data_IF_457118164804
#
_entry.id   IF_457118164804
#
_cell.length_a   1.000
_cell.length_b   1.000
_cell.length_c   1.000
_cell.angle_alpha   90.00
_cell.angle_beta   90.00
_cell.angle_gamma   90.00
#
_symmetry.space_group_name_H-M   'P 1'
#
loop_
_entity.id
_entity.type
_entity.pdbx_description
1 polymer ?
#
# COMPACT_ATOMS: atom_id res chain seq x y z
N UNK A 1 -3.51 -57.51 -39.10
CA UNK A 1 -3.66 -56.05 -40.06
C UNK A 1 -3.61 -54.91 -38.99
N UNK A 2 -3.12 -53.97 -38.51
CA UNK A 2 -2.39 -53.04 -38.66
C UNK A 2 -2.81 -52.26 -39.63
N UNK A 3 -3.38 -51.22 -39.06
CA UNK A 3 -3.47 -49.62 -39.75
C UNK A 3 -3.09 -48.80 -38.27
N UNK A 4 -1.46 -48.36 -37.99
CA UNK A 4 -1.13 -46.99 -39.07
C UNK A 4 -1.19 -45.94 -37.59
N UNK A 5 -0.73 -45.43 -37.34
CA UNK A 5 -0.27 -44.08 -36.13
C UNK A 5 0.05 -43.09 -37.36
N UNK A 6 -0.95 -42.11 -36.52
CA UNK A 6 -0.79 -40.20 -37.21
C UNK A 6 -1.61 -39.76 -35.82
N UNK A 7 0.32 -39.28 -35.09
CA UNK A 7 -0.17 -38.54 -33.77
C UNK A 7 -0.21 -37.06 -34.63
N UNK A 8 -1.28 -36.14 -33.37
CA UNK A 8 -1.06 -34.85 -33.71
C UNK A 8 -1.21 -34.39 -32.57
N UNK A 9 0.09 -34.28 -31.71
CA UNK A 9 0.16 -32.80 -30.45
C UNK A 9 -0.83 -31.88 -29.97
N UNK A 10 -0.81 -32.23 -28.45
CA UNK A 10 -1.23 -31.00 -27.51
C UNK A 10 -0.04 -30.99 -26.47
N UNK A 11 0.66 -30.07 -26.72
CA UNK A 11 1.54 -29.56 -25.76
C UNK A 11 1.30 -28.22 -25.67
N UNK A 12 0.79 -28.48 -23.81
CA UNK A 12 0.74 -26.98 -23.29
C UNK A 12 0.45 -27.72 -21.79
N UNK A 13 1.97 -27.07 -21.65
CA UNK A 13 2.12 -26.77 -20.49
C UNK A 13 2.53 -25.45 -20.20
N UNK A 14 1.59 -25.03 -19.40
CA UNK A 14 1.16 -23.52 -18.83
C UNK A 14 2.71 -23.56 -18.00
N UNK A 15 3.46 -22.93 -17.92
CA UNK A 15 4.54 -22.22 -17.08
C UNK A 15 3.93 -21.28 -16.39
N UNK A 16 4.01 -21.07 -15.01
CA UNK A 16 3.43 -20.62 -13.88
C UNK A 16 3.97 -19.23 -13.64
N UNK A 17 2.49 -18.27 -13.66
CA UNK A 17 2.97 -16.93 -13.18
C UNK A 17 3.92 -16.63 -12.49
N UNK A 18 5.10 -16.04 -12.58
CA UNK A 18 6.42 -15.13 -11.48
C UNK A 18 5.01 -13.82 -11.11
N UNK A 19 4.54 -14.65 -9.94
CA UNK A 19 3.79 -13.16 -8.97
C UNK A 19 5.20 -12.48 -8.12
N UNK A 20 5.53 -11.68 -8.16
CA UNK A 20 6.75 -10.94 -7.55
C UNK A 20 5.62 -9.85 -6.31
N UNK A 21 5.73 -10.75 -5.22
CA UNK A 21 5.42 -9.94 -4.28
C UNK A 21 6.23 -9.70 -3.79
N UNK A 22 6.47 -8.11 -3.86
CA UNK A 22 6.73 -7.55 -3.00
C UNK A 22 7.00 -7.15 -1.52
N UNK A 23 7.48 -7.76 -0.53
CA UNK A 23 7.54 -7.90 0.78
C UNK A 23 7.92 -6.30 1.50
N UNK A 24 6.79 -5.78 1.52
CA UNK A 24 6.98 -4.63 3.00
C UNK A 24 5.42 -4.44 3.29
N UNK A 25 5.42 -5.07 4.79
CA UNK A 25 4.51 -5.40 6.07
C UNK A 25 3.84 -4.34 6.36
N UNK A 26 3.13 -3.33 5.43
CA UNK A 26 1.78 -2.29 5.97
C UNK A 26 0.89 -2.41 3.84
N UNK A 27 -0.11 -3.78 4.26
CA UNK A 27 -1.12 -3.75 3.74
C UNK A 27 -1.62 -2.67 3.49
N UNK A 28 -1.61 -2.16 2.27
CA UNK A 28 -2.27 -0.94 2.04
C UNK A 28 -3.73 -1.21 1.86
N UNK A 29 -4.52 -0.55 2.42
CA UNK A 29 -5.97 -0.60 3.17
C UNK A 29 -6.25 0.27 2.28
N UNK A 30 -7.09 -0.51 0.93
CA UNK A 30 -8.04 0.18 0.62
C UNK A 30 -9.42 1.00 1.95
N UNK A 31 -9.45 1.95 1.77
CA UNK A 31 -10.36 2.18 2.43
C UNK A 31 -11.71 1.96 2.60
N UNK A 32 -11.85 0.52 3.32
CA UNK A 32 -12.93 -0.10 3.74
C UNK A 32 -14.19 0.42 4.54
N UNK A 33 -13.46 1.02 5.52
CA UNK A 33 -14.69 1.33 6.62
C UNK A 33 -14.06 2.66 6.90
N UNK A 34 -14.83 3.99 7.43
CA UNK A 34 -14.43 5.12 8.35
C UNK A 34 -13.66 4.30 9.67
N UNK A 35 -12.89 5.14 10.16
CA UNK A 35 -11.80 4.61 11.43
C UNK A 35 -10.79 3.69 11.56
N UNK A 36 -11.10 2.71 10.22
CA UNK A 36 -9.61 2.08 9.78
C UNK A 36 -8.28 2.80 9.56
N UNK A 37 -7.63 3.11 10.36
CA UNK A 37 -6.39 3.46 10.86
C UNK A 37 -5.08 2.75 10.15
N UNK A 38 -4.25 3.27 8.90
CA UNK A 38 -3.12 2.80 8.43
C UNK A 38 -2.64 3.34 7.57
N UNK A 39 -2.31 2.27 6.18
CA UNK A 39 -1.33 2.73 5.18
C UNK A 39 -2.92 2.22 4.32
N UNK A 40 -2.95 3.74 3.30
CA UNK A 40 -4.47 3.79 2.27
C UNK A 40 -3.75 3.43 0.83
N UNK A 41 -4.20 3.16 0.30
CA UNK A 41 -4.06 3.08 -1.29
C UNK A 41 -5.08 3.90 -1.88
N UNK A 42 -4.09 5.13 -2.80
CA UNK A 42 -4.52 6.53 -3.52
C UNK A 42 -4.57 6.15 -4.66
N UNK A 43 -4.55 4.92 -5.76
CA UNK A 43 -4.65 5.40 -6.95
C UNK A 43 -3.54 6.33 -7.58
N UNK A 44 -3.68 6.84 -8.50
CA UNK A 44 -2.97 7.81 -9.79
C UNK A 44 -3.15 8.73 -8.92
N UNK A 45 -4.06 9.21 -8.29
CA UNK A 45 -3.94 11.10 -7.66
C UNK A 45 -3.54 10.96 -6.47
N UNK A 46 -2.90 11.78 -6.15
CA UNK A 46 -2.40 12.38 -4.85
C UNK A 46 -3.54 13.17 -4.02
N UNK A 47 -3.63 12.23 -3.18
CA UNK A 47 -4.43 13.42 -1.99
C UNK A 47 -4.17 14.39 -1.25
N UNK A 48 -5.31 14.96 -0.70
CA UNK A 48 -4.65 16.13 -0.02
C UNK A 48 -4.30 15.38 1.67
N UNK A 49 -3.05 16.29 1.51
CA UNK A 49 -2.41 15.96 2.93
C UNK A 49 -2.46 16.55 4.20
N UNK A 50 -2.32 16.33 5.20
CA UNK A 50 -2.24 17.34 6.68
C UNK A 50 -0.81 18.60 6.39
N UNK A 51 0.19 17.79 6.05
CA UNK A 51 1.28 18.77 5.77
C UNK A 51 2.32 17.69 4.72
N UNK A 52 2.67 18.99 3.74
CA UNK A 52 3.41 18.72 2.15
C UNK A 52 4.87 17.90 2.95
N UNK A 53 5.20 18.21 3.60
CA UNK A 53 6.49 17.26 3.79
C UNK A 53 6.47 16.09 4.83
N UNK A 54 7.07 15.41 3.80
CA UNK A 54 7.10 13.89 4.50
C UNK A 54 8.00 14.04 6.09
N UNK A 55 7.10 13.07 6.84
CA UNK A 55 7.67 13.28 8.20
C UNK A 55 8.23 11.55 8.16
N UNK A 56 9.66 11.56 8.77
CA UNK A 56 10.70 10.35 9.32
C UNK A 56 10.81 10.65 10.61
N UNK A 57 10.80 9.50 11.32
CA UNK A 57 11.61 9.58 12.76
C UNK A 57 12.85 9.16 13.22
N UNK A 58 13.46 7.65 12.34
CA UNK A 58 14.27 6.82 12.02
C UNK A 58 14.79 6.93 10.76
N UNK A 59 15.74 8.24 10.62
CA UNK A 59 16.45 8.10 9.14
C UNK A 59 17.52 7.50 9.60
N UNK A 60 17.66 5.80 9.29
CA UNK A 60 19.32 5.37 9.41
C UNK A 60 20.16 5.98 8.10
N UNK A 61 21.50 6.17 8.94
CA UNK A 61 22.60 6.72 8.15
C UNK A 61 22.79 5.54 6.93
N UNK A 62 22.60 6.16 5.79
CA UNK A 62 22.76 5.20 4.54
C UNK A 62 21.01 4.80 3.80
N UNK A 63 20.21 5.23 4.37
CA UNK A 63 18.56 4.67 3.42
C UNK A 63 18.27 5.36 2.87
N UNK A 64 17.69 4.91 1.60
CA UNK A 64 18.16 5.10 0.20
C UNK A 64 17.07 6.21 0.39
N UNK A 65 16.77 7.57 -0.13
CA UNK A 65 15.90 8.23 -0.90
C UNK A 65 14.57 7.46 -1.08
N UNK A 66 13.78 6.68 -0.02
CA UNK A 66 12.34 6.18 -0.03
C UNK A 66 10.92 7.30 -0.58
N UNK A 67 10.02 6.69 -1.53
CA UNK A 67 9.17 7.61 -1.95
C UNK A 67 8.14 7.39 -0.74
N UNK A 68 7.20 8.61 -0.19
CA UNK A 68 6.70 9.06 0.83
C UNK A 68 5.31 8.06 0.60
N UNK A 69 4.81 7.50 2.02
CA UNK A 69 3.97 6.63 1.87
C UNK A 69 2.63 7.50 2.78
N UNK A 70 1.57 7.16 2.33
CA UNK A 70 0.46 8.07 2.48
C UNK A 70 -0.83 6.95 3.99
N UNK A 71 -0.63 7.87 4.79
CA UNK A 71 -1.08 7.46 6.22
C UNK A 71 -2.70 8.09 6.55
N UNK A 72 -3.15 7.60 7.20
CA UNK A 72 -4.69 7.76 7.54
C UNK A 72 -4.66 7.62 8.99
N UNK A 73 -3.87 8.44 10.20
CA UNK A 73 -4.38 8.25 11.22
C UNK A 73 -4.59 9.17 11.92
N UNK A 74 -5.36 9.01 13.76
CA UNK A 74 -6.23 10.03 14.51
C UNK A 74 -5.30 11.08 14.88
N UNK A 75 -6.02 12.39 15.06
CA UNK A 75 -4.92 13.72 15.33
C UNK A 75 -4.09 13.05 16.58
N UNK A 76 -4.27 12.56 17.27
CA UNK A 76 -3.00 12.26 18.86
C UNK A 76 -2.25 11.68 18.18
N UNK A 77 -2.46 10.97 17.17
CA UNK A 77 -1.14 9.71 17.09
C UNK A 77 -0.37 10.57 16.20
N UNK A 78 -1.16 11.39 15.49
CA UNK A 78 -0.12 12.13 14.20
C UNK A 78 0.97 13.08 15.00
N UNK A 79 0.40 13.95 15.91
CA UNK A 79 0.93 15.06 16.78
C UNK A 79 1.99 14.62 17.49
N UNK A 80 1.95 13.03 18.23
CA UNK A 80 2.55 12.75 18.88
C UNK A 80 3.32 11.47 18.01
N UNK A 81 4.17 10.99 16.69
CA UNK A 81 4.18 10.18 15.99
C UNK A 81 5.44 9.73 16.14
N UNK A 82 6.43 10.13 17.05
CA UNK A 82 7.48 9.03 17.20
C UNK A 82 7.17 8.28 18.35
N UNK A 83 6.37 8.08 19.28
CA UNK A 83 5.67 7.37 20.20
C UNK A 83 4.80 6.08 18.67
N UNK A 84 4.26 6.73 18.23
CA UNK A 84 3.23 5.56 17.28
C UNK A 84 3.24 5.27 16.34
N UNK A 85 5.00 5.53 15.44
CA UNK A 85 5.37 5.39 14.32
C UNK A 85 5.44 3.85 14.58
N UNK A 86 5.87 3.06 15.08
CA UNK A 86 5.94 1.45 15.35
C UNK A 86 4.67 0.26 15.22
N UNK A 87 3.43 1.24 15.62
CA UNK A 87 2.49 0.98 15.26
C UNK A 87 1.99 0.71 13.92
N UNK A 88 2.73 1.34 13.04
CA UNK A 88 2.30 1.67 11.19
C UNK A 88 3.19 1.29 10.59
N UNK A 89 4.71 0.18 11.16
CA UNK A 89 5.52 0.26 10.62
C UNK A 89 6.12 1.14 9.45
N UNK A 90 6.42 2.43 10.49
CA UNK A 90 6.92 3.61 9.84
C UNK A 90 7.87 4.50 9.98
N UNK A 91 8.35 3.93 11.42
CA UNK A 91 9.28 5.22 12.04
C UNK A 91 10.46 5.18 10.99
N UNK A 92 10.68 4.47 10.32
CA UNK A 92 12.15 4.86 9.10
C UNK A 92 11.53 4.73 7.65
N UNK A 93 10.56 5.08 7.68
CA UNK A 93 9.48 5.22 6.08
C UNK A 93 9.49 7.15 6.42
N UNK A 94 9.60 7.72 5.03
CA UNK A 94 8.81 9.18 4.71
C UNK A 94 7.12 9.21 4.89
N UNK A 95 6.57 9.50 5.58
CA UNK A 95 5.02 9.58 6.09
C UNK A 95 4.47 10.91 5.79
N UNK A 96 3.33 10.66 5.06
CA UNK A 96 2.40 11.62 4.29
C UNK A 96 1.09 11.21 5.31
N UNK A 97 0.60 12.30 5.68
CA UNK A 97 -0.67 12.25 6.52
C UNK A 97 -1.87 12.39 5.46
N UNK A 98 -2.87 11.65 5.55
CA UNK A 98 -4.14 12.33 4.63
C UNK A 98 -4.82 12.98 5.41
N UNK A 99 -5.52 13.86 4.87
CA UNK A 99 -6.80 14.57 5.62
C UNK A 99 -8.11 13.78 5.56
N UNK A 100 -8.58 13.92 7.09
CA UNK A 100 -9.76 12.86 7.40
C UNK A 100 -11.13 13.25 6.49
N UNK A 101 -11.11 14.55 6.38
CA UNK A 101 -12.15 14.55 5.02
C UNK A 101 -12.45 14.31 3.48
N UNK A 102 -11.29 14.16 3.92
CA UNK A 102 -10.64 13.63 2.11
C UNK A 102 -11.35 11.72 2.13
N UNK A 103 -10.96 11.17 3.30
CA UNK A 103 -11.29 9.71 3.44
C UNK A 103 -12.26 9.24 3.59
N UNK A 104 -13.04 9.96 4.13
CA UNK A 104 -14.46 9.83 4.44
C UNK A 104 -14.92 10.41 3.29
N UNK A 105 -15.40 11.29 2.42
CA UNK A 105 -15.19 11.34 1.12
C UNK A 105 -15.31 10.54 0.25
N UNK A 106 -14.33 9.78 0.33
CA UNK A 106 -13.83 8.92 -1.09
C UNK A 106 -14.04 7.39 -0.52
N UNK A 107 -14.72 6.60 1.17
CA UNK A 107 -15.29 6.21 1.80
C UNK A 107 -16.45 6.27 0.51
N UNK A 108 -17.17 7.26 1.12
CA UNK A 108 -18.89 7.38 1.01
C UNK A 108 -19.08 7.22 -0.59
N UNK A 109 -18.38 7.84 -1.26
CA UNK A 109 -18.34 7.35 -3.05
C UNK A 109 -17.94 6.22 -3.57
N UNK A 110 -17.68 5.19 -2.45
CA UNK A 110 -16.68 3.46 -3.11
C UNK A 110 -18.31 3.06 -2.51
N UNK A 111 -19.47 3.39 -1.90
CA UNK A 111 -20.44 2.29 -1.32
C UNK A 111 -21.26 2.83 -2.02
N UNK A 112 -21.49 3.86 -2.63
CA UNK A 112 -23.02 4.14 -3.85
C UNK A 112 -22.70 3.30 -4.79
#
# INVERSE_FOLDING_TARGET
MRQRLASFTLAALAAASVSAQACDGAQAIAVRQPGDYGRIDIGDSPPPVVYAQPLVIDASAGSTPQAPVYLYVPPTQKGHWGRYCNRYAACDQPVLFVQHRWVIERYTQHRD
#
